data_IF_120780330324
#
_entry.id   IF_120780330324
#
_cell.length_a   1.000
_cell.length_b   1.000
_cell.length_c   1.000
_cell.angle_alpha   90.00
_cell.angle_beta   90.00
_cell.angle_gamma   90.00
#
_symmetry.space_group_name_H-M   'P 1'
#
loop_
_entity.id
_entity.type
_entity.pdbx_description
1 polymer ?
#
# COMPACT_ATOMS: atom_id res chain seq x y z
N UNK A 1 -6.87 -10.24 7.02
CA UNK A 1 -7.43 -10.25 8.04
C UNK A 1 -6.54 -8.98 9.23
N UNK A 2 -5.68 -8.90 9.30
CA UNK A 2 -5.31 -7.81 10.30
C UNK A 2 -4.95 -7.70 11.68
N UNK A 3 -4.69 -9.04 11.63
CA UNK A 3 -4.77 -9.57 13.57
C UNK A 3 -2.86 -9.39 14.21
N UNK A 4 -2.13 -9.27 13.08
CA UNK A 4 -1.12 -8.50 13.45
C UNK A 4 -0.73 -7.24 14.02
N UNK A 5 -1.67 -7.13 15.48
CA UNK A 5 -1.53 -5.81 16.60
C UNK A 5 -1.19 -6.02 17.68
N UNK A 6 0.11 -5.84 18.12
CA UNK A 6 0.22 -6.10 19.86
C UNK A 6 -0.27 -5.09 20.87
N UNK A 7 -1.40 -4.41 20.42
CA UNK A 7 -2.58 -3.79 21.20
C UNK A 7 -4.07 -3.99 21.43
N UNK A 8 -4.31 -4.98 20.30
CA UNK A 8 -5.72 -6.09 20.21
C UNK A 8 -5.43 -7.51 20.38
N UNK A 9 -6.26 -8.16 20.80
CA UNK A 9 -6.68 -9.62 20.77
C UNK A 9 -6.25 -10.18 19.56
N UNK A 10 -5.49 -11.25 19.65
CA UNK A 10 -5.59 -12.00 18.93
C UNK A 10 -6.60 -12.59 17.67
N UNK A 11 -7.05 -12.17 16.45
CA UNK A 11 -8.11 -12.64 16.11
C UNK A 11 -9.12 -11.08 16.08
N UNK A 12 -8.70 -10.12 16.06
CA UNK A 12 -9.52 -9.11 16.29
C UNK A 12 -9.08 -8.60 14.58
N UNK A 13 -10.32 -8.44 13.96
CA UNK A 13 -9.92 -7.25 12.64
C UNK A 13 -9.43 -5.78 13.16
N UNK A 14 -8.39 -5.63 12.27
CA UNK A 14 -8.05 -4.49 12.77
C UNK A 14 -8.33 -3.49 12.11
N UNK A 15 -9.14 -3.30 10.97
CA UNK A 15 -9.73 -1.73 10.60
C UNK A 15 -11.48 -1.63 10.82
N UNK A 16 -12.05 -2.97 11.68
CA UNK A 16 -13.22 -2.39 11.97
C UNK A 16 -12.89 -1.40 13.24
N UNK A 17 -14.01 -0.55 13.09
CA UNK A 17 -14.43 0.69 13.78
C UNK A 17 -13.27 1.76 14.06
N UNK A 18 -12.35 2.27 13.03
CA UNK A 18 -11.50 2.10 13.01
C UNK A 18 -11.87 4.06 12.25
N UNK A 19 -11.32 5.29 12.64
CA UNK A 19 -12.05 6.56 11.71
C UNK A 19 -10.97 7.28 9.92
N UNK A 20 -11.80 8.02 9.40
CA UNK A 20 -10.71 8.67 9.12
C UNK A 20 -10.15 10.22 9.55
N UNK A 21 -9.14 10.00 10.44
CA UNK A 21 -8.67 10.74 11.56
C UNK A 21 -7.92 11.83 10.34
N UNK A 22 -8.39 12.00 9.82
CA UNK A 22 -7.76 13.22 8.71
C UNK A 22 -8.63 13.58 7.28
N UNK A 23 -9.15 14.20 6.96
CA UNK A 23 -10.23 14.53 5.48
C UNK A 23 -9.48 16.28 4.87
N UNK A 24 -9.45 16.18 3.86
CA UNK A 24 -8.52 17.10 3.27
C UNK A 24 -9.17 17.50 1.79
N UNK A 25 -10.11 18.30 2.09
CA UNK A 25 -11.30 18.61 0.44
C UNK A 25 -10.10 18.46 -0.73
N UNK A 26 -10.88 18.22 -1.69
CA UNK A 26 -10.07 18.39 -3.03
C UNK A 26 -8.47 17.19 -3.12
N UNK A 27 -7.96 16.48 -2.06
CA UNK A 27 -6.64 16.27 -1.60
C UNK A 27 -7.41 15.01 -1.60
N UNK A 28 -7.25 14.61 -0.37
CA UNK A 28 -7.79 12.68 -0.17
C UNK A 28 -8.65 12.27 1.57
N UNK A 29 -8.70 11.23 1.55
CA UNK A 29 -9.13 10.90 2.63
C UNK A 29 -8.19 10.13 3.50
N UNK A 30 -7.77 9.90 4.85
CA UNK A 30 -6.72 9.20 5.06
C UNK A 30 -6.99 8.33 6.97
N UNK A 31 -7.44 7.29 6.66
CA UNK A 31 -7.42 6.52 7.85
C UNK A 31 -6.53 5.32 7.82
N UNK A 32 -7.18 4.14 8.89
CA UNK A 32 -6.07 3.21 9.05
C UNK A 32 -5.48 3.45 10.80
N UNK A 33 -5.62 4.36 10.94
CA UNK A 33 -4.80 4.99 12.44
C UNK A 33 -5.49 4.33 14.03
N UNK A 34 -5.29 2.79 14.64
CA UNK A 34 -5.69 2.55 15.42
C UNK A 34 -6.06 3.43 16.55
N UNK A 35 -5.34 4.54 16.64
CA UNK A 35 -5.47 5.35 17.58
C UNK A 35 -6.17 6.88 17.06
N UNK A 36 -6.63 6.74 15.91
CA UNK A 36 -7.08 7.98 15.40
C UNK A 36 -6.45 9.16 15.32
N UNK A 37 -5.18 9.75 15.50
CA UNK A 37 -4.88 10.67 15.88
C UNK A 37 -4.24 11.04 14.78
N UNK A 38 -3.54 10.11 13.66
CA UNK A 38 -2.49 10.15 12.53
C UNK A 38 -1.04 9.10 12.91
N UNK A 39 -1.03 8.99 14.37
CA UNK A 39 0.72 8.44 14.92
C UNK A 39 0.90 7.64 14.95
N UNK A 40 -0.44 6.75 15.13
CA UNK A 40 -0.91 5.14 15.37
C UNK A 40 -0.52 4.03 13.92
N UNK A 41 0.05 3.03 14.56
CA UNK A 41 0.30 2.03 13.78
C UNK A 41 0.18 0.77 14.26
N UNK A 42 0.52 -0.78 13.26
CA UNK A 42 -0.01 -1.62 13.35
C UNK A 42 1.46 -2.42 14.38
N UNK A 43 2.25 -1.60 15.08
CA UNK A 43 3.33 -2.23 15.50
C UNK A 43 4.35 -2.60 14.87
N UNK A 44 4.30 -2.55 13.32
CA UNK A 44 5.14 -2.91 12.79
C UNK A 44 5.70 -1.80 11.30
N UNK A 45 6.94 -1.41 10.80
CA UNK A 45 6.51 -0.78 9.71
C UNK A 45 7.04 -2.25 8.27
N UNK A 46 7.07 -1.50 7.34
CA UNK A 46 7.71 -2.45 6.07
C UNK A 46 8.05 -1.15 4.48
N UNK A 47 8.80 -1.87 3.86
CA UNK A 47 9.58 -1.49 2.83
C UNK A 47 8.09 -0.56 1.85
N UNK A 48 8.37 0.92 1.01
CA UNK A 48 7.68 0.68 -0.35
C UNK A 48 7.77 0.03 -1.37
N UNK A 49 6.36 -0.34 -2.11
CA UNK A 49 6.52 -0.81 -3.08
C UNK A 49 6.59 -0.52 -4.34
N UNK A 50 6.95 0.35 -4.81
CA UNK A 50 6.66 1.43 -5.68
C UNK A 50 6.97 0.58 -7.32
N UNK A 51 5.46 0.99 -7.71
CA UNK A 51 5.58 -0.11 -9.53
C UNK A 51 5.60 1.69 -10.48
N UNK A 52 6.07 1.88 -11.01
CA UNK A 52 6.43 2.89 -11.74
C UNK A 52 5.24 3.32 -12.64
N UNK A 53 4.53 2.14 -12.82
CA UNK A 53 2.86 1.78 -13.84
C UNK A 53 2.12 2.18 -12.54
N UNK A 54 1.72 2.60 -11.72
CA UNK A 54 1.01 2.68 -10.46
C UNK A 54 1.28 3.69 -9.89
N UNK A 55 -0.12 4.99 -10.70
CA UNK A 55 0.18 6.43 -10.31
C UNK A 55 -0.58 7.03 -9.52
N UNK A 56 -0.68 8.33 -9.11
CA UNK A 56 -1.86 8.62 -8.47
C UNK A 56 -2.63 9.88 -9.69
N UNK A 57 -2.98 9.61 -10.68
CA UNK A 57 -3.38 10.04 -12.13
C UNK A 57 -4.72 10.27 -11.85
N UNK A 58 -5.83 10.27 -10.46
CA UNK A 58 -7.15 10.77 -10.78
C UNK A 58 -7.71 10.81 -9.20
N UNK A 59 -8.62 10.77 -9.22
CA UNK A 59 -9.75 10.54 -8.15
C UNK A 59 -10.25 8.76 -7.83
N UNK A 60 -10.03 8.54 -6.53
CA UNK A 60 -10.11 7.28 -6.34
C UNK A 60 -9.20 6.47 -5.71
N UNK A 61 -7.65 6.93 -5.97
CA UNK A 61 -6.68 6.06 -5.83
C UNK A 61 -6.32 5.96 -4.42
N UNK A 62 -6.21 4.45 -4.08
CA UNK A 62 -5.99 3.49 -2.85
C UNK A 62 -4.42 3.42 -2.32
N UNK A 63 -3.59 4.33 -1.77
CA UNK A 63 -2.52 4.82 -1.38
C UNK A 63 -1.87 4.31 0.10
N UNK A 64 -0.46 4.00 -0.01
CA UNK A 64 -0.20 3.99 1.42
C UNK A 64 0.45 5.32 2.18
N UNK A 65 -0.43 5.70 3.07
CA UNK A 65 0.19 6.84 3.93
C UNK A 65 1.84 6.47 4.64
N UNK A 66 3.12 7.12 4.71
CA UNK A 66 3.56 7.14 5.14
C UNK A 66 4.57 8.08 5.79
N UNK A 67 5.48 8.19 6.69
CA UNK A 67 6.15 9.14 7.12
C UNK A 67 7.44 9.29 6.47
N UNK A 68 8.31 8.71 5.42
CA UNK A 68 9.12 9.04 5.03
C UNK A 68 9.12 7.32 4.22
N UNK A 69 10.45 6.83 3.76
CA UNK A 69 11.23 5.38 2.88
C UNK A 69 11.01 4.58 3.81
N UNK A 70 10.59 3.36 3.33
CA UNK A 70 10.25 2.67 4.53
C UNK A 70 9.53 2.14 5.74
N UNK A 71 8.18 3.21 6.00
CA UNK A 71 7.54 3.43 6.93
C UNK A 71 6.12 3.34 6.93
N UNK A 72 5.78 2.22 6.03
CA UNK A 72 4.74 1.94 5.63
C UNK A 72 4.05 0.89 7.09
N UNK A 73 2.89 1.28 7.22
CA UNK A 73 2.28 0.31 8.19
C UNK A 73 0.67 0.40 7.88
N UNK A 74 -0.07 1.03 8.85
CA UNK A 74 -1.45 0.23 9.02
C UNK A 74 -2.17 1.33 7.48
N UNK A 75 -1.67 2.65 7.82
CA UNK A 75 -2.38 4.02 7.33
C UNK A 75 -2.12 4.33 5.70
N UNK A 76 -3.65 3.88 5.90
CA UNK A 76 -4.08 4.66 3.82
C UNK A 76 -4.65 5.79 3.42
N UNK A 77 -4.81 6.02 2.76
CA UNK A 77 -5.45 7.26 1.97
C UNK A 77 -6.09 6.99 0.07
N UNK A 78 -7.30 7.58 0.01
CA UNK A 78 -8.04 7.38 -1.13
C UNK A 78 -8.12 9.02 -1.81
N UNK A 79 -8.04 9.34 -2.72
CA UNK A 79 -7.43 10.35 -3.25
C UNK A 79 -9.11 11.04 -4.08
N UNK A 80 -9.15 11.99 -3.57
CA UNK A 80 -10.17 12.95 -4.74
C UNK A 80 -10.19 13.55 -5.99
N UNK A 81 -8.76 14.01 -5.83
CA UNK A 81 -7.56 14.25 -7.96
C UNK A 81 -6.90 13.36 -7.61
N UNK A 82 -6.14 13.70 -8.86
CA UNK A 82 -4.55 13.51 -8.83
C UNK A 82 -3.88 13.85 -8.41
N UNK A 83 -2.76 13.24 -7.86
CA UNK A 83 -1.82 13.62 -6.89
C UNK A 83 -0.91 13.33 -7.09
N UNK A 84 -0.02 13.90 -8.34
CA UNK A 84 1.50 13.02 -9.02
C UNK A 84 2.75 13.88 -8.19
N UNK A 85 2.19 14.49 -7.20
CA UNK A 85 3.75 14.79 -6.31
C UNK A 85 3.87 13.49 -5.69
N UNK A 86 3.27 13.07 -5.18
CA UNK A 86 2.88 11.16 -4.36
C UNK A 86 3.46 10.25 -5.29
N UNK A 87 3.86 10.35 -6.28
CA UNK A 87 4.18 9.33 -7.31
C UNK A 87 5.75 8.89 -7.05
N UNK A 88 5.95 7.32 -7.23
CA UNK A 88 7.34 7.08 -6.29
C UNK A 88 7.57 7.42 -4.98
N UNK A 89 7.13 8.09 -3.98
CA UNK A 89 6.27 8.37 -2.81
C UNK A 89 5.81 7.09 -1.80
N UNK A 90 5.02 7.19 -2.67
CA UNK A 90 3.65 6.57 -1.68
C UNK A 90 3.31 4.94 -2.54
N UNK A 91 3.33 4.10 -2.01
CA UNK A 91 3.45 2.46 -2.65
C UNK A 91 1.26 2.73 -2.91
N UNK A 92 0.82 2.59 -4.56
CA UNK A 92 -0.36 2.71 -4.37
C UNK A 92 -0.85 1.11 -4.88
N UNK A 93 -1.43 0.75 -4.25
CA UNK A 93 -2.19 -0.78 -4.29
C UNK A 93 -3.41 -0.95 -4.35
N UNK A 94 -4.90 -0.21 -5.11
CA UNK A 94 -5.89 -0.38 -5.42
C UNK A 94 -6.29 0.99 -5.90
N UNK A 95 -7.51 0.65 -6.24
CA UNK A 95 -8.45 1.76 -6.76
C UNK A 95 -9.84 1.56 -6.74
N UNK A 96 -10.29 2.81 -5.98
CA UNK A 96 -12.28 2.41 -6.19
C UNK A 96 -13.10 2.16 -7.64
N UNK A 97 -13.85 1.09 -7.45
CA UNK A 97 -14.29 0.75 -8.32
C UNK A 97 -15.22 1.28 -9.85
N UNK A 98 -15.95 1.86 -8.69
CA UNK A 98 -16.71 2.90 -9.86
C UNK A 98 -17.31 4.43 -9.19
N UNK A 99 -18.35 4.90 -10.30
CA UNK A 99 -18.12 6.37 -9.51
C UNK A 99 -19.05 6.58 -8.35
N UNK A 100 -20.26 5.40 -8.12
CA UNK A 100 -20.84 5.25 -6.97
C UNK A 100 -20.18 5.36 -5.81
N UNK A 101 -19.00 4.78 -5.78
CA UNK A 101 -18.02 4.67 -4.80
C UNK A 101 -17.50 5.57 -4.10
N UNK A 102 -16.93 6.49 -6.00
CA UNK A 102 -16.30 7.53 -5.50
C UNK A 102 -17.17 8.64 -5.18
N UNK A 103 -18.65 8.94 -5.11
CA UNK A 103 -19.21 9.38 -4.25
C UNK A 103 -19.12 9.06 -2.94
N UNK A 104 -19.24 7.81 -2.00
CA UNK A 104 -19.16 7.49 -1.20
C UNK A 104 -17.56 8.33 -0.24
N UNK A 105 -16.13 7.66 -1.32
CA UNK A 105 -15.16 8.71 -0.81
C UNK A 105 -15.30 10.29 -0.57
N UNK A 106 -16.36 11.01 -1.48
CA UNK A 106 -16.35 12.22 -1.51
C UNK A 106 -17.35 12.44 -0.09
N UNK A 107 -18.25 12.41 0.22
CA UNK A 107 -18.69 12.11 1.36
C UNK A 107 -18.13 12.54 2.78
N UNK A 108 -17.46 11.01 2.59
CA UNK A 108 -16.79 10.97 4.32
C UNK A 108 -16.47 12.37 4.69
N UNK A 109 -16.29 12.48 6.22
CA UNK A 109 -15.92 13.35 6.84
C UNK A 109 -14.96 12.73 7.89
N UNK A 110 -14.02 14.21 8.51
CA UNK A 110 -13.15 13.48 9.30
C UNK A 110 -13.87 13.21 10.84
N UNK A 111 -13.38 12.37 11.44
CA UNK A 111 -14.25 10.97 12.34
C UNK A 111 -15.02 10.33 11.85
N UNK A 112 -15.65 10.01 10.88
CA UNK A 112 -16.60 8.94 10.17
C UNK A 112 -15.81 7.59 10.11
N UNK A 113 -16.43 6.49 10.77
CA UNK A 113 -15.87 5.46 10.93
C UNK A 113 -15.99 4.45 9.95
N UNK A 114 -14.83 3.43 9.16
CA UNK A 114 -15.09 1.96 8.90
C UNK A 114 -15.73 1.22 10.31
N UNK A 115 -16.91 0.97 9.81
CA UNK A 115 -17.93 -0.23 10.44
C UNK A 115 -17.06 -1.31 10.28
N UNK A 116 -16.77 -1.83 9.40
CA UNK A 116 -16.28 -2.85 9.01
C UNK A 116 -15.73 -3.03 7.80
N UNK A 117 -14.71 -3.84 7.46
CA UNK A 117 -13.83 -4.45 5.99
C UNK A 117 -13.55 -5.49 6.12
N UNK A 118 -14.47 -5.88 5.05
CA UNK A 118 -14.53 -7.19 4.13
C UNK A 118 -13.99 -7.72 3.09
N UNK A 119 -12.73 -8.39 3.06
CA UNK A 119 -12.20 -8.51 1.51
C UNK A 119 -12.30 -9.73 1.07
N UNK A 120 -13.36 -9.48 -0.15
CA UNK A 120 -13.71 -10.41 -1.31
C UNK A 120 -12.66 -10.90 -2.00
N UNK A 121 -12.65 -12.45 -2.17
CA UNK A 121 -11.27 -12.40 -2.93
C UNK A 121 -11.72 -12.99 -4.08
N UNK A 122 -11.56 -12.68 -5.30
CA UNK A 122 -12.14 -13.03 -6.79
C UNK A 122 -11.22 -13.16 -7.61
N UNK A 123 -11.54 -14.89 -8.08
CA UNK A 123 -10.47 -15.66 -9.47
C UNK A 123 -9.89 -15.91 -8.23
N UNK A 124 -9.03 -17.82 -9.03
CA UNK A 124 -8.07 -18.85 -8.37
C UNK A 124 -7.04 -18.48 -7.23
N UNK A 125 -6.30 -17.07 -8.29
CA UNK A 125 -5.14 -16.75 -8.12
C UNK A 125 -5.77 -16.06 -6.30
N UNK A 126 -6.48 -15.08 -6.36
CA UNK A 126 -6.67 -14.41 -5.16
C UNK A 126 -7.29 -15.25 -3.89
N UNK A 127 -8.01 -16.53 -4.50
CA UNK A 127 -8.17 -17.45 -3.08
C UNK A 127 -7.34 -18.32 -2.50
N UNK A 128 -5.90 -18.35 -3.53
CA UNK A 128 -5.02 -19.03 -3.12
C UNK A 128 -4.04 -17.96 -2.70
N UNK A 129 -3.85 -17.27 -2.70
CA UNK A 129 -3.18 -16.28 -1.77
C UNK A 129 -3.22 -16.10 -0.39
N UNK A 130 -1.79 -16.42 0.01
CA UNK A 130 -2.04 -16.47 1.71
C UNK A 130 -1.59 -14.98 2.52
N UNK A 131 -2.06 -14.45 3.05
CA UNK A 131 -1.61 -13.16 3.93
C UNK A 131 -1.10 -13.34 4.98
N UNK A 132 -0.50 -14.60 5.45
CA UNK A 132 0.19 -14.46 6.48
C UNK A 132 1.59 -14.54 6.71
N UNK A 133 2.33 -13.77 7.91
CA UNK A 133 3.72 -13.51 8.00
C UNK A 133 4.48 -14.69 7.29
N UNK A 134 4.55 -16.11 7.04
CA UNK A 134 5.34 -16.70 6.57
C UNK A 134 5.51 -16.49 5.01
N UNK A 135 3.90 -16.85 4.29
CA UNK A 135 4.02 -16.32 3.03
C UNK A 135 4.44 -14.83 2.52
N UNK A 136 4.44 -13.95 3.39
CA UNK A 136 4.98 -12.05 3.42
C UNK A 136 6.56 -12.72 2.95
N UNK A 137 7.37 -13.08 4.57
CA UNK A 137 8.64 -13.51 4.63
C UNK A 137 9.18 -13.81 2.78
N UNK A 138 8.26 -15.11 2.30
CA UNK A 138 8.72 -15.96 1.16
C UNK A 138 8.83 -14.86 -0.05
N UNK A 139 7.40 -14.39 -0.08
CA UNK A 139 7.74 -13.24 -1.01
C UNK A 139 8.48 -12.23 -1.17
N UNK A 140 8.86 -11.43 -0.29
CA UNK A 140 10.49 -10.46 0.28
C UNK A 140 11.14 -11.42 -0.37
N UNK A 141 12.10 -12.22 0.19
CA UNK A 141 12.99 -13.15 0.06
C UNK A 141 13.26 -13.72 -1.82
N UNK A 142 12.14 -14.13 -2.18
CA UNK A 142 12.06 -14.27 -3.96
C UNK A 142 12.06 -12.81 -4.69
N UNK A 143 11.78 -11.86 -3.81
CA UNK A 143 11.40 -10.48 -4.63
C UNK A 143 13.13 -9.76 -4.48
N UNK A 144 14.14 -9.97 -3.28
CA UNK A 144 15.21 -9.60 -3.20
C UNK A 144 15.83 -10.81 -4.03
N UNK A 145 15.86 -12.19 -4.08
CA UNK A 145 16.60 -12.64 -5.35
C UNK A 145 16.26 -12.24 -6.78
N UNK A 146 15.02 -11.91 -7.06
CA UNK A 146 14.95 -11.55 -8.54
C UNK A 146 15.52 -10.44 -8.62
N UNK A 147 15.56 -9.39 -7.72
CA UNK A 147 16.37 -8.41 -7.77
C UNK A 147 17.90 -8.35 -8.19
N UNK A 148 18.72 -9.10 -7.16
CA UNK A 148 20.14 -9.91 -7.41
C UNK A 148 20.39 -10.20 -8.70
N UNK A 149 19.28 -11.27 -8.94
CA UNK A 149 19.64 -11.52 -11.01
C UNK A 149 19.53 -11.09 -12.06
N UNK A 150 18.61 -10.39 -11.79
CA UNK A 150 18.38 -8.36 -12.65
C UNK A 150 19.65 -7.33 -12.47
N UNK A 151 20.10 -7.38 -11.53
CA UNK A 151 21.64 -6.67 -11.43
C UNK A 151 22.78 -7.40 -11.82
N UNK A 152 22.82 -8.15 -11.55
CA UNK A 152 24.33 -9.35 -12.11
C UNK A 152 23.75 -9.63 -13.52
N UNK A 153 22.65 -9.56 -13.57
CA UNK A 153 22.40 -10.20 -15.75
C UNK A 153 23.00 -8.39 -16.51
N UNK A 154 22.08 -7.44 -15.72
CA UNK A 154 22.90 -5.81 -16.38
C UNK A 154 24.17 -5.79 -16.15
N UNK A 155 24.54 -5.87 -14.81
CA UNK A 155 26.47 -6.01 -15.02
C UNK A 155 26.98 -6.71 -16.17
N UNK A 156 26.57 -7.79 -16.22
CA UNK A 156 27.37 -8.55 -17.23
C UNK A 156 27.16 -7.99 -18.94
N UNK A 157 25.87 -7.58 -19.05
CA UNK A 157 25.70 -6.58 -20.25
C UNK A 157 26.54 -5.65 -20.63
N UNK A 158 26.21 -5.05 -19.55
CA UNK A 158 27.61 -3.16 -19.55
C UNK A 158 29.32 -4.00 -19.41
N UNK A 159 29.49 -5.11 -18.78
CA UNK A 159 30.84 -5.61 -19.31
C UNK A 159 30.88 -6.05 -20.37
N UNK A 160 29.96 -6.75 -20.94
CA UNK A 160 30.17 -7.24 -22.67
C UNK A 160 30.54 -6.00 -23.37
N UNK A 161 29.78 -5.59 -23.56
CA UNK A 161 29.66 -3.92 -24.10
C UNK A 161 30.96 -3.10 -23.88
N UNK A 162 31.54 -2.70 -22.83
CA UNK A 162 33.05 -2.40 -22.85
C UNK A 162 33.97 -3.16 -23.33
N UNK A 163 34.14 -4.59 -23.18
CA UNK A 163 35.14 -5.25 -23.84
C UNK A 163 34.58 -4.55 -25.50
N UNK A 164 33.83 -4.73 -26.14
CA UNK A 164 33.67 -4.96 -27.46
C UNK A 164 34.00 -3.19 -27.84
N UNK A 165 34.00 -2.24 -26.74
CA UNK A 165 34.57 -1.21 -27.31
C UNK A 165 36.18 -0.77 -27.08
N UNK A 166 36.44 -1.33 -26.61
CA UNK A 166 37.95 -1.48 -26.52
C UNK A 166 38.99 -2.39 -27.24
N UNK A 167 38.19 -3.72 -27.50
CA UNK A 167 38.59 -4.55 -28.57
C UNK A 167 38.56 -3.29 -30.21
#
# INVERSE_FOLDING_TARGET
EGTKDSNKPKGTKFYDGLNFHRVIADFMIQGGCPQGTGTGGPGYKFADEIDPTLKHIGPGILSMANSGPATNGSQFFITHKATPWLDGKHTVFGKVVGPADQKVVNAIAKGDKLNSVKIIRIGEKAKAFRGDEEHYKKLMTDKEKSKTVKFEAQMKKEAEQIEKLIA
#
